data_IF_254198116684
#
_entry.id   IF_254198116684
#
_cell.length_a   1.000
_cell.length_b   1.000
_cell.length_c   1.000
_cell.angle_alpha   90.00
_cell.angle_beta   90.00
_cell.angle_gamma   90.00
#
_symmetry.space_group_name_H-M   'P 1'
#
loop_
_entity.id
_entity.type
_entity.pdbx_description
1 polymer ?
#
# COMPACT_ATOMS: atom_id res chain seq x y z
N UNK A 1 -1.27 -15.03 42.98
CA UNK A 1 -2.69 -15.48 41.97
C UNK A 1 -3.57 -14.11 41.80
N UNK A 2 -4.02 -13.16 42.11
CA UNK A 2 -4.67 -11.81 41.43
C UNK A 2 -4.12 -11.60 40.03
N UNK A 3 -2.81 -11.88 39.46
CA UNK A 3 -1.95 -11.41 38.56
C UNK A 3 -2.69 -12.76 37.67
N UNK A 4 -2.27 -13.67 37.56
CA UNK A 4 -2.95 -15.20 36.97
C UNK A 4 -4.26 -15.27 36.72
N UNK A 5 -5.06 -14.85 37.31
CA UNK A 5 -6.59 -14.55 37.06
C UNK A 5 -6.51 -13.50 36.31
N UNK A 6 -6.16 -12.42 36.27
CA UNK A 6 -6.45 -11.52 35.62
C UNK A 6 -5.78 -11.68 34.05
N UNK A 7 -4.58 -12.05 33.83
CA UNK A 7 -4.28 -12.73 32.86
C UNK A 7 -5.16 -13.93 31.57
N UNK A 8 -5.70 -14.53 32.64
CA UNK A 8 -6.53 -15.58 32.07
C UNK A 8 -8.21 -15.05 31.78
N UNK A 9 -8.47 -13.67 32.32
CA UNK A 9 -9.58 -13.03 31.50
C UNK A 9 -9.23 -12.12 30.42
N UNK A 10 -7.66 -12.01 30.20
CA UNK A 10 -7.71 -11.32 29.11
C UNK A 10 -7.51 -12.52 27.84
N UNK A 11 -7.72 -13.56 27.92
CA UNK A 11 -7.84 -14.43 26.57
C UNK A 11 -9.47 -14.72 25.78
N UNK A 12 -10.22 -14.01 26.87
CA UNK A 12 -11.89 -13.31 26.20
C UNK A 12 -11.78 -12.11 25.66
N UNK A 13 -11.41 -12.34 24.33
CA UNK A 13 -11.70 -10.49 24.13
C UNK A 13 -12.96 -10.50 22.80
N UNK A 14 -13.90 -10.13 23.88
CA UNK A 14 -15.00 -10.22 23.21
C UNK A 14 -14.89 -9.29 22.13
N UNK A 15 -15.07 -9.55 20.83
CA UNK A 15 -14.92 -8.52 19.86
C UNK A 15 -16.34 -7.45 20.10
N UNK A 16 -16.04 -5.82 20.51
CA UNK A 16 -16.91 -5.23 20.28
C UNK A 16 -17.67 -5.12 18.79
N UNK A 17 -18.92 -5.35 18.51
CA UNK A 17 -19.49 -4.87 17.51
C UNK A 17 -20.33 -4.44 17.62
N UNK A 18 -20.53 -3.35 16.72
CA UNK A 18 -22.46 -2.38 17.28
C UNK A 18 -23.54 -2.84 17.41
N UNK A 19 -23.09 -4.09 16.57
CA UNK A 19 -24.40 -4.59 17.02
C UNK A 19 -24.85 -4.89 18.48
N UNK A 20 -23.41 -6.08 19.10
CA UNK A 20 -23.50 -6.22 20.12
C UNK A 20 -23.99 -5.09 21.31
N UNK A 21 -23.12 -4.08 21.26
CA UNK A 21 -23.44 -2.76 21.56
C UNK A 21 -24.93 -2.28 21.86
N UNK A 22 -25.83 -2.56 20.72
CA UNK A 22 -27.09 -1.95 20.43
C UNK A 22 -27.90 -3.30 21.21
N UNK A 23 -27.55 -4.26 21.30
CA UNK A 23 -28.61 -5.54 21.86
C UNK A 23 -27.93 -5.08 23.47
N UNK A 24 -26.79 -4.78 23.89
CA UNK A 24 -27.21 -4.21 25.37
C UNK A 24 -27.18 -3.86 26.01
N UNK A 25 -27.37 -2.43 25.15
CA UNK A 25 -28.08 -0.92 25.17
C UNK A 25 -29.67 -1.06 25.38
N UNK A 26 -30.29 -2.20 24.33
CA UNK A 26 -32.02 -2.73 24.59
C UNK A 26 -31.82 -3.32 25.74
N UNK A 27 -30.93 -4.41 25.82
CA UNK A 27 -31.39 -5.34 27.69
C UNK A 27 -31.24 -4.13 28.61
N UNK A 28 -30.53 -2.71 28.40
CA UNK A 28 -30.09 -1.95 29.96
C UNK A 28 -31.55 -1.38 29.72
N UNK A 29 -31.95 -0.69 28.26
CA UNK A 29 -33.29 -0.32 28.37
C UNK A 29 -34.63 -0.57 29.12
N UNK A 30 -34.61 -2.00 28.60
CA UNK A 30 -35.79 -3.51 28.81
C UNK A 30 -35.92 -3.82 30.55
N UNK A 31 -34.68 -3.28 30.99
CA UNK A 31 -34.63 -3.39 32.63
C UNK A 31 -34.75 -2.33 33.61
N UNK A 32 -35.12 -1.30 32.77
CA UNK A 32 -35.56 -0.23 33.36
C UNK A 32 -37.55 -0.02 34.15
N UNK A 33 -37.89 -0.73 33.26
CA UNK A 33 -39.27 -1.53 33.58
C UNK A 33 -39.12 -2.42 34.47
N UNK A 34 -38.10 -2.67 35.74
CA UNK A 34 -38.20 -3.29 37.09
C UNK A 34 -38.37 -2.48 38.13
N UNK A 35 -39.91 -2.88 38.88
CA UNK A 35 -40.51 -2.04 39.73
C UNK A 35 -39.65 -2.28 41.23
N UNK A 36 -38.46 -2.92 41.21
CA UNK A 36 -37.76 -2.86 42.43
C UNK A 36 -36.28 -2.24 42.44
N UNK A 37 -36.37 -1.05 41.09
CA UNK A 37 -35.04 -0.19 41.03
C UNK A 37 -35.69 0.78 41.60
N UNK A 38 -34.22 1.96 42.34
CA UNK A 38 -34.59 2.99 42.95
C UNK A 38 -34.17 4.02 41.52
N UNK A 39 -34.93 4.61 41.62
CA UNK A 39 -34.39 6.18 40.74
C UNK A 39 -33.41 6.58 40.32
N UNK A 40 -32.25 6.95 41.57
CA UNK A 40 -30.78 6.68 41.06
C UNK A 40 -30.60 5.71 40.12
N UNK A 41 -30.54 4.55 40.47
CA UNK A 41 -30.36 3.44 39.43
C UNK A 41 -30.65 3.45 38.00
N UNK A 42 -31.94 3.60 37.78
CA UNK A 42 -32.53 4.26 36.89
C UNK A 42 -31.62 5.37 36.21
N UNK A 43 -31.68 5.82 36.73
CA UNK A 43 -31.00 7.51 35.80
C UNK A 43 -29.51 6.90 35.45
N UNK A 44 -28.75 5.88 36.26
CA UNK A 44 -27.60 5.61 35.93
C UNK A 44 -27.12 4.13 34.90
N UNK A 45 -28.65 3.68 34.53
CA UNK A 45 -28.91 2.68 33.83
C UNK A 45 -29.00 3.78 32.40
N UNK A 46 -29.93 4.77 32.63
CA UNK A 46 -30.48 5.08 31.55
C UNK A 46 -29.12 6.26 31.08
N UNK A 47 -28.50 6.67 31.57
CA UNK A 47 -27.27 7.19 30.86
C UNK A 47 -26.06 6.36 30.22
N UNK A 48 -25.90 4.75 31.02
CA UNK A 48 -25.10 4.06 30.37
C UNK A 48 -25.66 3.60 28.79
N UNK A 49 -27.15 3.25 28.51
CA UNK A 49 -27.68 2.80 27.41
C UNK A 49 -27.65 3.89 26.80
N UNK A 50 -27.79 5.16 26.76
CA UNK A 50 -27.22 6.45 26.07
C UNK A 50 -26.14 5.94 25.66
N UNK A 51 -25.01 6.16 26.91
CA UNK A 51 -23.63 6.10 26.42
C UNK A 51 -23.60 5.04 25.02
N UNK A 52 -24.05 3.65 25.31
CA UNK A 52 -23.82 2.26 24.70
C UNK A 52 -24.35 2.38 23.38
N UNK A 53 -25.56 3.50 22.97
CA UNK A 53 -26.14 3.61 21.92
C UNK A 53 -25.16 4.59 20.77
N UNK A 54 -24.65 5.43 21.51
CA UNK A 54 -23.99 6.66 20.91
C UNK A 54 -22.50 5.98 20.63
N UNK A 55 -22.03 4.92 20.93
CA UNK A 55 -21.01 4.29 21.17
C UNK A 55 -20.94 3.24 19.70
N UNK A 56 -22.37 2.94 19.96
CA UNK A 56 -22.64 1.21 18.38
C UNK A 56 -22.69 2.64 17.52
N UNK A 57 -23.68 3.66 17.64
CA UNK A 57 -23.23 4.32 16.24
C UNK A 57 -21.95 5.09 15.61
N UNK A 58 -21.28 5.41 16.63
CA UNK A 58 -19.34 5.88 16.28
C UNK A 58 -18.67 4.70 15.65
N UNK A 59 -19.08 3.87 16.26
CA UNK A 59 -18.18 2.04 15.71
C UNK A 59 -18.81 1.29 14.38
N UNK A 60 -20.51 1.91 14.12
CA UNK A 60 -20.76 1.98 12.70
C UNK A 60 -20.61 2.72 11.45
N UNK A 61 -19.93 3.79 12.14
CA UNK A 61 -19.44 4.98 11.46
C UNK A 61 -17.80 4.69 10.57
N UNK A 62 -17.04 4.16 12.12
CA UNK A 62 -15.82 3.73 11.58
C UNK A 62 -15.54 2.68 11.00
N UNK A 63 -16.43 1.33 10.53
CA UNK A 63 -16.50 0.00 10.20
C UNK A 63 -17.14 0.79 8.46
N UNK A 64 -18.15 1.69 8.74
CA UNK A 64 -18.37 2.51 7.40
C UNK A 64 -16.75 3.14 6.36
N UNK A 65 -16.39 3.74 7.46
CA UNK A 65 -14.93 4.40 6.98
C UNK A 65 -13.96 3.43 6.71
N UNK A 66 -13.56 2.16 7.10
CA UNK A 66 -12.61 1.41 7.08
C UNK A 66 -13.52 0.36 5.68
N UNK A 67 -14.49 0.25 5.18
CA UNK A 67 -15.11 -0.21 4.01
C UNK A 67 -14.93 0.70 2.89
N UNK A 68 -15.07 1.95 3.25
CA UNK A 68 -14.70 2.82 2.15
C UNK A 68 -13.40 3.44 1.66
N UNK A 69 -12.37 2.94 3.10
CA UNK A 69 -10.82 3.01 2.88
C UNK A 69 -10.45 2.27 1.73
N UNK A 70 -10.99 0.51 2.09
CA UNK A 70 -10.32 -0.44 1.71
C UNK A 70 -8.49 -0.50 1.52
N UNK A 71 -7.83 -1.24 1.00
CA UNK A 71 -6.43 -0.79 0.66
C UNK A 71 -5.55 0.17 0.58
N UNK A 72 -6.60 1.01 0.38
CA UNK A 72 -5.81 2.82 0.27
C UNK A 72 -5.63 3.54 1.95
N UNK A 73 -4.51 4.54 1.63
CA UNK A 73 -3.70 4.95 2.78
C UNK A 73 -4.97 6.40 3.08
N UNK A 74 -6.06 6.51 2.38
CA UNK A 74 -6.75 7.67 2.48
C UNK A 74 -7.69 7.89 1.64
N UNK A 75 -9.03 7.80 1.83
CA UNK A 75 -10.20 8.66 0.78
C UNK A 75 -10.85 9.71 1.55
N UNK A 76 -11.43 10.77 0.55
CA UNK A 76 -12.07 11.71 0.62
C UNK A 76 -13.52 11.60 1.05
N UNK A 77 -14.03 12.23 2.36
CA UNK A 77 -15.75 11.77 2.83
C UNK A 77 -16.38 12.54 1.82
N UNK A 78 -15.91 13.35 1.14
CA UNK A 78 -17.18 13.86 -0.23
C UNK A 78 -16.90 13.61 -1.58
N UNK A 79 -16.26 12.50 -1.57
CA UNK A 79 -15.88 11.63 -3.09
C UNK A 79 -15.13 10.17 -2.35
N UNK A 80 -15.74 9.32 -1.88
CA UNK A 80 -15.19 8.05 -1.87
C UNK A 80 -14.09 7.33 -2.12
N UNK A 81 -14.20 7.42 -3.74
CA UNK A 81 -12.98 7.03 -4.57
C UNK A 81 -11.95 7.87 -5.27
N UNK A 82 -12.23 8.94 -4.50
CA UNK A 82 -10.77 9.79 -4.61
C UNK A 82 -10.23 9.93 -3.24
N UNK A 83 -8.76 9.19 -3.39
CA UNK A 83 -7.91 9.78 -2.75
C UNK A 83 -6.77 10.78 -2.46
N UNK A 84 -6.54 11.37 -1.30
CA UNK A 84 -5.61 12.15 -1.39
C UNK A 84 -4.27 11.60 -2.27
N UNK A 85 -3.70 12.56 -2.82
CA UNK A 85 -2.24 12.55 -3.80
C UNK A 85 -1.88 13.86 -3.68
N UNK A 86 -0.30 14.35 -3.97
CA UNK A 86 -0.16 15.86 -4.33
C UNK A 86 -0.48 15.89 -6.02
N UNK A 87 -0.64 16.95 -6.04
CA UNK A 87 -1.00 17.47 -7.91
C UNK A 87 0.02 17.91 -8.03
N UNK A 88 0.86 17.23 -9.58
CA UNK A 88 1.70 17.97 -10.07
C UNK A 88 1.46 19.67 -10.21
N UNK A 89 0.40 20.15 -10.55
CA UNK A 89 0.01 21.75 -11.10
C UNK A 89 -0.67 22.07 -10.02
N UNK A 90 -0.13 21.96 -8.69
CA UNK A 90 -0.78 22.86 -7.67
C UNK A 90 -0.64 24.21 -7.72
N UNK A 91 -1.41 25.02 -8.15
CA UNK A 91 -1.15 26.57 -8.34
C UNK A 91 -0.75 27.37 -7.03
N UNK A 92 -0.98 26.73 -6.22
CA UNK A 92 -1.26 27.57 -4.57
C UNK A 92 0.46 26.87 -4.21
N UNK A 93 1.21 25.67 -4.64
CA UNK A 93 2.48 25.16 -4.14
C UNK A 93 2.91 25.16 -3.12
N UNK A 94 1.49 24.88 -2.33
CA UNK A 94 1.63 24.48 -0.72
C UNK A 94 2.11 23.32 -0.37
N UNK A 95 2.31 22.27 -1.18
CA UNK A 95 2.77 21.58 -0.92
C UNK A 95 1.76 20.01 -0.41
N UNK A 96 0.49 20.60 -0.25
CA UNK A 96 -0.66 19.79 0.84
C UNK A 96 -1.19 18.86 -0.45
N UNK A 97 -1.56 17.39 0.30
CA UNK A 97 -1.90 16.54 -0.32
C UNK A 97 -3.52 16.95 -0.78
N UNK A 98 -4.53 16.77 -1.98
CA UNK A 98 -5.55 17.33 -2.27
C UNK A 98 -6.67 15.87 -2.72
N UNK A 99 -7.48 15.43 -2.97
CA UNK A 99 -8.27 14.41 -3.54
C UNK A 99 -8.25 14.86 -4.87
N UNK A 100 -7.84 13.10 -5.24
CA UNK A 100 -7.77 13.49 -6.69
C UNK A 100 -7.83 12.10 -7.01
N UNK A 101 -7.71 11.63 -8.58
CA UNK A 101 -7.43 10.70 -9.47
C UNK A 101 -6.09 10.99 -10.10
N UNK A 102 -5.14 9.60 -10.51
CA UNK A 102 -4.60 9.48 -11.40
C UNK A 102 -4.66 8.97 -12.86
N UNK A 103 -5.37 10.25 -13.84
CA UNK A 103 -5.54 9.85 -14.95
C UNK A 103 -4.62 9.27 -16.15
N UNK A 104 -4.71 8.01 -16.17
CA UNK A 104 -3.74 7.83 -17.39
C UNK A 104 -4.08 7.82 -18.52
N UNK A 105 -3.52 7.95 -19.82
CA UNK A 105 -3.89 8.10 -21.08
C UNK A 105 -2.51 7.19 -22.10
N UNK A 106 -3.52 6.62 -22.81
CA UNK A 106 -2.59 5.90 -24.18
C UNK A 106 -2.97 6.82 -25.56
N UNK A 107 -2.13 7.17 -26.44
CA UNK A 107 -1.67 7.71 -27.29
C UNK A 107 -1.20 6.68 -28.02
N UNK A 108 -1.54 6.87 -29.79
CA UNK A 108 -0.62 6.49 -31.03
C UNK A 108 -1.57 7.14 -32.01
N UNK A 109 -0.04 7.99 -32.81
CA UNK A 109 -0.38 8.92 -33.78
C UNK A 109 -1.06 9.85 -33.65
N UNK A 110 -1.27 10.96 -32.58
CA UNK A 110 -2.05 11.57 -31.71
C UNK A 110 -3.38 11.52 -31.73
N UNK A 111 -3.63 10.20 -31.39
CA UNK A 111 -5.42 10.11 -31.33
C UNK A 111 -5.10 9.34 -29.76
N UNK A 112 -5.96 9.69 -28.84
CA UNK A 112 -6.79 9.04 -27.72
C UNK A 112 -6.76 7.54 -28.22
N UNK A 113 -6.07 6.33 -27.32
CA UNK A 113 -6.44 4.85 -27.59
C UNK A 113 -6.78 4.51 -26.75
N UNK A 114 -6.32 4.80 -25.54
CA UNK A 114 -7.13 4.56 -23.88
C UNK A 114 -7.13 5.14 -23.01
N UNK A 115 -7.86 5.26 -22.15
CA UNK A 115 -7.69 6.34 -21.33
C UNK A 115 -8.74 5.54 -19.62
N UNK A 116 -8.02 5.77 -18.29
CA UNK A 116 -8.46 5.11 -17.27
C UNK A 116 -8.30 5.77 -15.96
N UNK A 117 -9.14 6.07 -14.95
CA UNK A 117 -9.11 7.20 -13.48
C UNK A 117 -8.46 5.30 -12.52
N UNK A 118 -7.45 5.69 -11.52
CA UNK A 118 -7.35 4.79 -10.74
C UNK A 118 -7.37 6.14 -9.74
N UNK A 119 -7.59 5.65 -8.42
CA UNK A 119 -7.98 6.44 -7.18
C UNK A 119 -5.89 6.01 -6.93
N UNK A 120 -4.90 5.19 -7.31
CA UNK A 120 -3.74 5.24 -7.18
C UNK A 120 -2.43 6.34 -7.13
N UNK A 121 -2.12 6.84 -6.21
CA UNK A 121 -1.32 7.69 -6.42
C UNK A 121 -0.02 8.14 -7.35
N UNK A 122 0.28 7.05 -7.55
CA UNK A 122 1.03 6.45 -8.47
C UNK A 122 1.11 6.13 -9.40
N UNK A 123 2.26 5.88 -11.03
CA UNK A 123 1.73 5.33 -11.54
C UNK A 123 1.94 3.39 -11.72
N UNK A 124 3.16 2.75 -11.07
CA UNK A 124 3.62 1.60 -10.87
C UNK A 124 2.53 0.82 -10.78
N UNK A 125 1.33 1.02 -10.24
CA UNK A 125 0.01 -0.29 -9.55
C UNK A 125 -0.97 0.36 -10.85
N UNK A 126 -0.63 1.33 -11.63
CA UNK A 126 -1.86 1.71 -12.45
C UNK A 126 -1.51 0.84 -13.63
N UNK A 127 -0.29 0.44 -14.14
CA UNK A 127 0.21 0.27 -15.61
C UNK A 127 -0.37 -0.85 -15.76
N UNK A 128 -0.72 -2.33 -15.07
CA UNK A 128 -0.99 -3.45 -15.83
C UNK A 128 -2.55 -3.40 -15.89
N UNK A 129 -3.57 -2.90 -14.73
CA UNK A 129 -4.90 -2.73 -15.30
C UNK A 129 -5.21 -1.67 -16.16
N UNK A 130 -4.35 -0.76 -16.35
CA UNK A 130 -4.88 0.04 -18.04
C UNK A 130 -4.13 -0.56 -19.03
N UNK A 131 -3.42 -1.41 -19.14
CA UNK A 131 -2.88 -2.23 -20.19
C UNK A 131 -4.12 -3.70 -20.25
N UNK A 132 -4.23 -4.40 -19.09
CA UNK A 132 -5.29 -5.19 -19.15
C UNK A 132 -6.78 -4.51 -20.04
N UNK A 133 -7.07 -3.43 -19.47
CA UNK A 133 -8.45 -2.49 -20.09
C UNK A 133 -8.58 -2.24 -21.64
N UNK A 134 -6.90 -2.11 -22.31
CA UNK A 134 -6.57 -1.68 -23.32
C UNK A 134 -6.67 -3.20 -24.23
N UNK A 135 -5.93 -4.37 -23.38
CA UNK A 135 -7.31 -5.83 -24.47
C UNK A 135 -8.44 -5.98 -24.15
N UNK A 136 -8.61 -5.95 -23.38
CA UNK A 136 -10.15 -6.24 -23.35
C UNK A 136 -10.93 -5.29 -24.66
N UNK A 137 -10.25 -4.01 -24.84
CA UNK A 137 -11.11 -2.98 -25.86
C UNK A 137 -10.27 -2.97 -27.19
N UNK A 138 -9.28 -4.07 -27.13
CA UNK A 138 -8.79 -4.03 -28.74
C UNK A 138 -8.33 -5.48 -29.18
N UNK A 139 -9.01 -6.49 -27.99
CA UNK A 139 -8.61 -7.86 -28.50
C UNK A 139 -7.17 -8.83 -28.33
N UNK A 140 -6.00 -7.22 -28.00
CA UNK A 140 -4.52 -7.82 -27.89
C UNK A 140 -3.79 -6.51 -27.28
N UNK A 141 -2.17 -6.54 -27.08
CA UNK A 141 -1.66 -5.47 -25.49
C UNK A 141 -1.03 -5.36 -27.41
N UNK A 142 -0.66 -4.08 -27.07
CA UNK A 142 0.15 -3.18 -27.74
C UNK A 142 1.78 -3.62 -28.39
N UNK A 143 2.08 -3.87 -29.59
CA UNK A 143 3.30 -4.70 -29.91
C UNK A 143 4.53 -3.90 -29.35
N UNK A 144 4.47 -2.47 -29.22
CA UNK A 144 5.77 -1.67 -28.80
C UNK A 144 4.73 -0.31 -28.05
N UNK A 145 5.48 -0.40 -27.00
CA UNK A 145 4.96 0.67 -25.47
C UNK A 145 6.62 1.70 -25.19
N UNK A 146 5.79 3.18 -24.98
CA UNK A 146 7.00 3.98 -24.36
C UNK A 146 5.78 4.33 -23.35
N UNK A 147 6.62 4.64 -22.52
CA UNK A 147 6.25 4.81 -20.93
C UNK A 147 7.08 5.73 -20.18
N UNK A 148 6.21 6.75 -19.30
CA UNK A 148 7.39 6.93 -18.57
C UNK A 148 8.09 6.24 -17.12
N UNK A 149 9.16 6.72 -16.82
CA UNK A 149 10.39 5.80 -15.61
C UNK A 149 8.95 6.04 -14.07
N UNK A 150 7.96 6.66 -14.12
CA UNK A 150 6.92 6.29 -12.76
C UNK A 150 6.15 4.61 -13.17
N UNK A 151 6.34 4.32 -14.57
CA UNK A 151 5.85 3.06 -14.83
C UNK A 151 7.02 1.93 -14.71
N UNK A 152 8.39 2.06 -14.45
CA UNK A 152 9.47 1.40 -14.28
C UNK A 152 9.14 0.33 -13.19
N UNK A 153 8.69 -0.69 -12.96
CA UNK A 153 9.01 -1.69 -11.86
C UNK A 153 9.39 -2.79 -12.46
N UNK A 154 10.02 -4.19 -11.67
CA UNK A 154 10.35 -5.56 -12.03
C UNK A 154 9.10 -6.30 -12.80
N UNK A 155 7.86 -6.14 -12.19
CA UNK A 155 6.46 -6.24 -12.34
C UNK A 155 6.24 -6.17 -13.92
N UNK A 156 6.35 -4.58 -13.68
CA UNK A 156 5.83 -4.51 -14.70
C UNK A 156 6.56 -4.41 -16.35
N UNK A 157 7.97 -4.58 -15.94
CA UNK A 157 8.75 -4.94 -16.92
C UNK A 157 8.61 -6.74 -17.10
N UNK A 158 8.33 -7.37 -16.33
CA UNK A 158 8.23 -8.98 -16.76
C UNK A 158 6.81 -9.12 -17.21
N UNK A 159 5.44 -8.12 -17.07
CA UNK A 159 4.37 -8.55 -17.80
C UNK A 159 4.53 -7.84 -19.49
N UNK A 160 5.37 -6.75 -19.42
CA UNK A 160 5.65 -6.28 -20.84
C UNK A 160 6.25 -7.42 -21.66
N UNK A 161 7.44 -7.86 -20.85
CA UNK A 161 8.04 -9.32 -21.27
C UNK A 161 7.26 -10.68 -21.85
N UNK A 162 6.32 -11.09 -20.81
CA UNK A 162 5.35 -12.17 -20.69
C UNK A 162 4.29 -11.39 -21.72
N UNK A 163 3.72 -10.93 -22.30
CA UNK A 163 2.94 -10.31 -23.16
C UNK A 163 3.63 -9.82 -24.49
N UNK A 164 4.76 -10.74 -24.80
CA UNK A 164 5.58 -9.83 -26.05
C UNK A 164 5.59 -8.23 -26.11
N UNK A 165 4.99 -7.36 -25.68
CA UNK A 165 5.47 -6.27 -25.89
C UNK A 165 6.99 -5.61 -25.58
N UNK A 166 7.30 -5.15 -26.73
CA UNK A 166 8.97 -3.85 -27.04
C UNK A 166 8.27 -2.93 -26.22
N UNK A 167 8.94 -2.65 -24.77
CA UNK A 167 9.02 -1.55 -23.83
C UNK A 167 10.14 -0.87 -23.92
N UNK A 168 9.83 0.59 -23.93
CA UNK A 168 10.76 1.51 -23.79
C UNK A 168 10.21 2.18 -22.78
N UNK A 169 10.89 1.76 -21.97
CA UNK A 169 10.27 2.44 -20.33
C UNK A 169 11.57 2.77 -19.87
N UNK A 170 12.02 3.88 -19.00
CA UNK A 170 12.84 3.90 -18.10
C UNK A 170 13.11 3.68 -16.67
N UNK A 171 14.20 3.14 -16.10
CA UNK A 171 14.14 2.70 -14.94
C UNK A 171 14.05 4.21 -14.16
N UNK A 172 13.72 4.00 -12.61
CA UNK A 172 13.31 5.23 -11.62
C UNK A 172 14.43 6.09 -11.66
N UNK A 173 15.89 5.25 -11.83
CA UNK A 173 16.87 5.98 -11.75
C UNK A 173 17.90 6.61 -13.35
N UNK A 174 17.19 6.51 -13.94
CA UNK A 174 18.14 7.19 -15.31
C UNK A 174 18.19 8.25 -15.55
N UNK A 175 17.19 8.94 -14.93
CA UNK A 175 17.25 10.63 -15.20
C UNK A 175 18.55 10.79 -14.32
N UNK A 176 18.81 10.16 -12.75
CA UNK A 176 19.74 10.68 -11.98
C UNK A 176 21.47 10.73 -12.31
N UNK A 177 21.19 9.30 -12.84
CA UNK A 177 22.77 8.88 -13.57
C UNK A 177 23.25 8.72 -14.72
N UNK A 178 22.28 9.68 -15.33
CA UNK A 178 22.71 10.63 -16.43
C UNK A 178 22.96 11.81 -16.25
N UNK A 179 22.82 12.42 -15.10
CA UNK A 179 23.39 13.95 -15.04
C UNK A 179 24.91 14.14 -14.46
N UNK A 180 25.49 15.09 -15.46
CA UNK A 180 26.90 15.16 -15.57
C UNK A 180 28.03 15.24 -14.40
N UNK A 181 26.79 15.52 -13.24
CA UNK A 181 27.34 15.66 -11.73
C UNK A 181 27.22 14.14 -10.99
N UNK A 182 26.87 13.32 -11.57
CA UNK A 182 26.63 11.62 -10.66
C UNK A 182 27.26 11.12 -10.69
N UNK A 183 27.58 10.97 -9.68
CA UNK A 183 29.27 9.90 -8.80
C UNK A 183 27.85 8.81 -8.01
N UNK A 184 28.48 7.58 -8.37
CA UNK A 184 28.32 6.46 -8.57
C UNK A 184 28.72 6.29 -7.23
N UNK A 185 27.46 5.56 -5.81
CA UNK A 185 28.24 5.65 -4.53
C UNK A 185 28.53 3.92 -5.11
N UNK A 186 29.79 3.63 -4.44
CA UNK A 186 30.20 2.60 -4.44
C UNK A 186 29.54 1.70 -3.73
N UNK A 187 29.15 1.66 -2.58
CA UNK A 187 28.02 0.88 -1.91
C UNK A 187 26.86 0.46 -2.34
N UNK A 188 26.29 0.97 -3.36
CA UNK A 188 25.41 0.11 -4.00
C UNK A 188 25.22 -0.72 -4.37
N UNK A 189 24.53 -2.08 -4.67
CA UNK A 189 24.40 -3.41 -4.55
C UNK A 189 24.73 -3.50 -6.26
N UNK A 190 23.76 -2.51 -6.96
CA UNK A 190 23.93 -2.55 -8.06
C UNK A 190 25.58 -2.23 -8.76
N UNK A 191 26.55 -1.25 -7.81
CA UNK A 191 27.44 -1.15 -8.02
C UNK A 191 28.77 -2.05 -7.80
N UNK A 192 28.39 -3.08 -7.65
CA UNK A 192 29.31 -4.31 -6.97
C UNK A 192 29.85 -4.70 -7.97
N UNK A 193 31.33 -4.87 -8.58
CA UNK A 193 31.76 -6.19 -8.88
C UNK A 193 30.83 -7.52 -9.00
N UNK A 194 30.38 -7.93 -10.25
CA UNK A 194 29.51 -9.49 -10.06
C UNK A 194 30.45 -10.50 -11.04
N UNK A 195 30.85 -11.46 -10.74
CA UNK A 195 31.39 -12.46 -11.68
C UNK A 195 30.04 -13.96 -11.76
N UNK A 196 29.76 -13.37 -13.01
CA UNK A 196 28.56 -14.62 -13.23
C UNK A 196 28.54 -15.99 -13.22
N UNK A 197 30.21 -16.06 -13.57
CA UNK A 197 30.89 -17.74 -14.15
C UNK A 197 30.81 -18.29 -12.40
N UNK A 198 31.08 -17.52 -11.38
CA UNK A 198 31.16 -18.04 -10.05
C UNK A 198 30.14 -17.71 -9.52
N UNK A 199 29.46 -16.97 -9.48
CA UNK A 199 28.17 -16.46 -8.66
C UNK A 199 28.80 -15.91 -7.45
N UNK A 200 29.37 -14.51 -7.28
CA UNK A 200 29.84 -14.08 -6.46
C UNK A 200 29.71 -12.41 -6.52
N UNK A 201 29.60 -11.72 -5.33
CA UNK A 201 30.04 -10.29 -5.76
C UNK A 201 31.69 -9.63 -4.91
N UNK A 202 31.99 -8.36 -5.16
CA UNK A 202 32.85 -8.08 -4.69
C UNK A 202 32.71 -6.26 -4.12
N UNK A 203 32.45 -6.69 -3.12
CA UNK A 203 32.31 -5.12 -2.22
C UNK A 203 33.42 -4.32 -2.61
N UNK A 204 33.35 -3.01 -2.78
CA UNK A 204 34.34 -1.71 -2.98
C UNK A 204 35.40 -1.93 -1.79
N UNK A 205 35.38 -2.58 -0.55
CA UNK A 205 36.64 -3.17 0.38
C UNK A 205 37.36 -4.28 -0.21
N UNK A 206 36.69 -4.58 -1.50
CA UNK A 206 37.55 -5.95 -1.70
C UNK A 206 37.27 -7.21 -1.16
N UNK A 207 36.13 -7.29 -0.43
CA UNK A 207 35.74 -8.16 0.17
C UNK A 207 34.67 -9.37 -0.59
N UNK A 208 35.24 -10.59 -0.88
CA UNK A 208 34.88 -11.21 -2.00
C UNK A 208 33.07 -11.90 -1.28
N UNK A 209 31.65 -11.71 -1.39
CA UNK A 209 30.69 -11.79 -1.11
C UNK A 209 29.99 -13.18 -2.06
N UNK A 210 30.15 -14.53 -1.45
CA UNK A 210 29.25 -15.69 -1.68
C UNK A 210 27.96 -15.67 -1.69
N UNK A 211 27.53 -16.35 -2.48
CA UNK A 211 25.53 -16.23 -2.79
C UNK A 211 25.39 -17.05 -1.63
N UNK A 212 24.46 -16.34 -0.55
CA UNK A 212 24.30 -17.33 0.69
C UNK A 212 22.41 -17.64 0.45
N UNK A 213 21.94 -17.25 -0.14
CA UNK A 213 20.23 -17.38 -0.68
C UNK A 213 19.85 -16.85 -1.34
N UNK A 214 18.51 -16.98 -1.38
CA UNK A 214 17.76 -16.11 -2.43
C UNK A 214 16.82 -15.63 -0.80
N UNK A 215 15.93 -14.31 -1.22
CA UNK A 215 15.08 -13.81 -0.27
C UNK A 215 14.06 -13.44 -0.84
N UNK A 216 12.95 -13.59 -0.62
CA UNK A 216 11.75 -13.39 -1.87
C UNK A 216 10.65 -12.01 -0.93
N UNK A 217 10.86 -11.10 -1.66
CA UNK A 217 9.80 -9.60 -1.25
C UNK A 217 8.55 -9.63 -1.78
N UNK A 218 7.28 -9.38 -1.55
CA UNK A 218 6.35 -9.48 -1.93
C UNK A 218 5.78 -8.12 -2.14
N UNK A 219 5.35 -7.28 -2.57
CA UNK A 219 4.88 -5.76 -2.92
C UNK A 219 3.65 -5.84 -2.52
N UNK A 220 2.98 -4.79 -2.84
CA UNK A 220 1.86 -4.39 -2.58
C UNK A 220 0.26 -5.08 -3.34
N UNK A 221 1.18 -4.97 -4.76
CA UNK A 221 0.13 -5.92 -5.59
C UNK A 221 -0.24 -7.28 -5.57
N UNK A 222 1.02 -7.99 -4.93
CA UNK A 222 1.13 -9.66 -4.45
C UNK A 222 1.99 -9.86 -5.09
N UNK A 223 2.97 -9.24 -6.47
CA UNK A 223 4.02 -9.69 -6.92
C UNK A 223 5.10 -10.03 -5.98
N UNK A 224 5.69 -11.20 -6.34
CA UNK A 224 6.74 -11.70 -5.98
C UNK A 224 8.41 -11.60 -6.18
N UNK A 225 9.25 -10.67 -6.09
CA UNK A 225 10.32 -10.72 -6.55
C UNK A 225 11.44 -11.50 -6.28
N UNK A 226 12.34 -12.07 -6.51
CA UNK A 226 13.57 -13.03 -5.93
C UNK A 226 14.60 -12.63 -5.83
N UNK A 227 14.96 -12.25 -5.06
CA UNK A 227 16.37 -11.69 -4.94
C UNK A 227 17.57 -12.29 -4.38
N UNK A 228 18.67 -12.50 -4.96
CA UNK A 228 19.95 -13.40 -4.78
C UNK A 228 20.47 -12.48 -3.57
N UNK A 229 21.03 -13.24 -2.51
CA UNK A 229 21.69 -12.77 -1.15
C UNK A 229 23.18 -13.49 -0.93
N UNK A 230 24.13 -11.90 -1.23
CA UNK A 230 25.46 -12.49 -1.13
C UNK A 230 26.20 -12.15 0.52
N UNK A 231 27.03 -12.60 0.89
CA UNK A 231 27.73 -12.42 2.42
C UNK A 231 28.69 -11.85 2.29
N UNK A 232 29.20 -11.12 2.94
CA UNK A 232 30.82 -10.86 2.69
C UNK A 232 31.04 -12.07 4.10
N UNK A 233 32.61 -12.36 4.11
CA UNK A 233 33.55 -13.21 5.26
C UNK A 233 33.41 -12.13 6.64
N UNK A 234 33.56 -10.97 6.53
CA UNK A 234 33.82 -9.99 7.36
C UNK A 234 33.93 -8.33 7.38
N UNK A 235 33.24 -7.49 7.84
CA UNK A 235 32.83 -6.44 7.98
C UNK A 235 33.40 -5.96 9.45
N UNK A 236 33.53 -6.47 10.05
CA UNK A 236 34.38 -5.96 10.87
C UNK A 236 35.45 -4.82 11.01
N UNK A 237 35.41 -3.88 11.13
CA UNK A 237 36.45 -2.68 10.88
C UNK A 237 36.64 -1.97 9.80
N UNK A 238 35.07 -2.24 9.23
CA UNK A 238 34.61 -1.46 7.92
C UNK A 238 34.57 -0.50 8.16
N UNK A 239 34.98 0.84 7.50
CA UNK A 239 35.41 2.18 7.51
C UNK A 239 33.92 3.14 6.90
N UNK A 240 33.07 2.10 7.15
CA UNK A 240 31.16 2.44 7.00
C UNK A 240 30.58 1.99 7.74
#
# INVERSE_FOLDING_TARGET
DCIAQDNARQDETLELTPSLLAEISDKVNASLSDPQLDNEEKKKRRKIAKELKERSGKLGEYDQHLENLGDRNSYSKTDNDATFMHLKEDSMNEGLTKPGYNLQIATENQFITNFALFPNPTDTLTYIPFMESFRERYGHFASTEVADSGYGSEENYEFMELNGTAAYVKYNRFHIEHRPQYVPDPFRSENFYYNKEEDYCVCPMGQHMARTGTSHKTSASGYVSNRATYTAQNCKGCSL
#
